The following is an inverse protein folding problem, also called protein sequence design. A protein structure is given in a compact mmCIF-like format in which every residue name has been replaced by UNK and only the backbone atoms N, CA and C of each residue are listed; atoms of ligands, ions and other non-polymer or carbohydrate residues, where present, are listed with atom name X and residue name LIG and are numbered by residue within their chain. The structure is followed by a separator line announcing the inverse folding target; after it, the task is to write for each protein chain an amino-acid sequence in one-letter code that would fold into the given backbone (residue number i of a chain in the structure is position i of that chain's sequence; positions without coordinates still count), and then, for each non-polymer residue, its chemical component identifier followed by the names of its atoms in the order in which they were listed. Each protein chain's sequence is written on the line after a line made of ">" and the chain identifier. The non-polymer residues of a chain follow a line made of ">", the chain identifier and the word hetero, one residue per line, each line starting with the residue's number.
data_IF_197453637139
#
_entry.id   IF_197453637139
#
_cell.length_a   1.000
_cell.length_b   1.000
_cell.length_c   1.000
_cell.angle_alpha   90.00
_cell.angle_beta   90.00
_cell.angle_gamma   90.00
#
_symmetry.space_group_name_H-M   'P 1'
#
loop_
_entity.id
_entity.type
_entity.pdbx_description
1 polymer ?
#
# COMPACT_ATOMS: atom_id res chain seq x y z
N UNK A 1 -39.49 44.17 64.07
CA UNK A 1 -39.15 44.20 63.10
C UNK A 1 -38.48 42.91 62.42
N UNK A 2 -38.75 42.13 61.81
CA UNK A 2 -38.60 40.87 61.44
C UNK A 2 -39.42 40.61 59.62
N UNK A 3 -37.94 41.06 58.68
CA UNK A 3 -38.94 40.85 57.48
C UNK A 3 -38.64 39.47 56.89
N UNK A 4 -39.91 38.79 56.38
CA UNK A 4 -40.08 37.56 55.95
C UNK A 4 -39.40 37.68 54.05
N UNK A 5 -38.72 37.36 53.42
CA UNK A 5 -37.93 37.14 52.77
C UNK A 5 -39.09 36.16 51.65
N UNK A 6 -39.15 36.44 50.74
CA UNK A 6 -39.84 35.77 49.53
C UNK A 6 -39.05 35.48 48.63
N UNK A 7 -38.90 34.25 48.46
CA UNK A 7 -37.66 33.24 47.26
C UNK A 7 -38.41 32.94 46.46
N UNK A 8 -38.85 33.91 44.87
CA UNK A 8 -38.92 33.41 44.14
C UNK A 8 -38.33 32.29 43.48
N UNK A 9 -39.09 31.37 43.03
CA UNK A 9 -38.68 29.91 42.30
C UNK A 9 -38.80 30.44 40.68
N UNK A 10 -37.32 30.60 40.36
CA UNK A 10 -37.30 31.29 38.59
C UNK A 10 -37.04 29.98 37.88
N UNK A 11 -38.20 29.26 37.19
CA UNK A 11 -37.96 28.34 36.19
C UNK A 11 -37.47 28.36 34.87
N UNK A 12 -36.57 28.02 34.79
CA UNK A 12 -35.46 28.42 34.14
C UNK A 12 -36.14 26.96 32.69
N UNK A 13 -36.35 27.53 31.66
CA UNK A 13 -36.87 26.41 30.53
C UNK A 13 -35.50 26.37 29.53
N UNK A 14 -34.87 25.09 30.04
CA UNK A 14 -33.49 25.07 28.84
C UNK A 14 -33.98 24.40 27.36
N UNK A 15 -33.67 25.41 26.36
CA UNK A 15 -33.90 25.55 25.30
C UNK A 15 -32.99 24.56 24.54
N UNK A 16 -33.34 22.78 24.32
CA UNK A 16 -32.24 21.83 23.52
C UNK A 16 -32.59 22.46 22.05
N UNK A 17 -31.32 23.33 21.45
CA UNK A 17 -31.24 23.86 20.48
C UNK A 17 -30.79 22.49 19.53
N UNK A 18 -31.83 22.01 18.99
CA UNK A 18 -31.78 20.87 17.74
C UNK A 18 -30.91 21.09 17.04
N UNK A 19 -29.53 20.54 17.19
CA UNK A 19 -28.34 20.26 16.18
C UNK A 19 -29.02 19.52 14.94
N UNK A 20 -27.84 20.70 13.91
CA UNK A 20 -29.13 20.29 12.23
C UNK A 20 -28.51 19.18 12.34
N UNK A 21 -29.58 17.90 11.87
CA UNK A 21 -28.93 16.78 11.61
C UNK A 21 -28.58 17.10 10.18
N UNK A 22 -27.19 16.92 9.75
CA UNK A 22 -26.32 16.65 8.51
C UNK A 22 -27.36 15.97 7.35
N UNK A 23 -27.61 17.18 6.26
CA UNK A 23 -28.32 16.57 5.00
C UNK A 23 -27.41 15.66 4.35
N UNK A 24 -28.25 14.17 4.37
CA UNK A 24 -28.12 13.29 3.23
C UNK A 24 -27.53 13.69 2.23
N UNK A 25 -25.77 13.43 1.66
CA UNK A 25 -25.60 13.59 0.31
C UNK A 25 -26.50 12.67 -0.43
N UNK A 26 -26.12 12.90 -1.88
CA UNK A 26 -27.09 12.11 -2.63
C UNK A 26 -25.63 11.10 -2.94
N UNK A 27 -24.52 11.33 -2.93
CA UNK A 27 -23.72 10.40 -2.87
C UNK A 27 -22.73 10.30 -1.86
N UNK A 28 -23.03 9.58 -0.42
CA UNK A 28 -21.86 9.80 0.19
C UNK A 28 -20.22 9.48 -0.03
N UNK A 29 -18.96 10.04 0.91
CA UNK A 29 -17.91 9.81 0.98
C UNK A 29 -17.57 8.05 1.18
N UNK A 30 -16.60 7.40 0.42
CA UNK A 30 -16.49 6.65 0.92
C UNK A 30 -14.38 6.28 0.46
N UNK A 31 -13.86 5.08 1.05
CA UNK A 31 -12.53 5.06 1.46
C UNK A 31 -12.25 3.66 1.43
N UNK A 32 -11.07 3.26 0.87
CA UNK A 32 -11.07 1.61 0.69
C UNK A 32 -9.28 2.04 0.53
N UNK A 33 -8.54 1.24 1.51
CA UNK A 33 -7.07 1.52 1.79
C UNK A 33 -6.13 -0.19 1.84
N UNK A 34 -5.56 -0.42 0.89
CA UNK A 34 -4.67 -1.71 0.96
C UNK A 34 -3.38 -1.52 1.00
N UNK A 35 -2.72 -2.36 1.81
CA UNK A 35 -0.71 -2.33 2.39
C UNK A 35 -0.36 -3.99 1.54
N UNK A 36 0.44 -3.78 0.79
CA UNK A 36 1.13 -4.80 -0.93
C UNK A 36 2.45 -4.26 -0.42
N UNK A 37 3.58 -5.71 0.24
CA UNK A 37 4.39 -5.28 0.25
C UNK A 37 5.22 -4.11 0.74
N UNK A 38 4.67 -3.39 1.74
CA UNK A 38 5.01 -2.59 2.29
C UNK A 38 4.78 -1.02 1.97
N UNK A 39 3.91 -1.31 0.34
CA UNK A 39 3.49 -0.08 -0.30
C UNK A 39 1.70 0.01 0.18
N UNK A 40 1.24 1.53 0.31
CA UNK A 40 0.15 1.95 0.67
C UNK A 40 -0.79 1.94 -0.46
N UNK A 41 -1.74 1.60 -1.25
CA UNK A 41 -2.68 2.14 -1.83
C UNK A 41 -3.86 2.51 -1.82
N UNK A 42 -4.40 3.75 -1.80
CA UNK A 42 -5.83 4.04 -1.48
C UNK A 42 -6.94 4.67 -2.27
N UNK A 43 -8.08 4.39 -1.89
CA UNK A 43 -8.88 5.22 -3.36
C UNK A 43 -10.07 5.51 -2.34
N UNK A 44 -10.23 7.35 -2.63
CA UNK A 44 -11.25 7.96 -1.68
C UNK A 44 -12.42 8.46 -3.13
N UNK A 45 -13.56 8.23 -2.68
CA UNK A 45 -14.77 8.47 -3.61
C UNK A 45 -15.68 8.71 -3.02
N UNK A 46 -16.84 9.64 -3.66
CA UNK A 46 -18.24 9.50 -3.29
C UNK A 46 -18.54 8.56 -4.13
N UNK A 47 -19.67 7.88 -3.70
CA UNK A 47 -20.09 6.44 -3.74
C UNK A 47 -21.90 6.79 -4.23
N UNK A 48 -21.92 6.81 -5.81
CA UNK A 48 -23.22 6.89 -6.23
C UNK A 48 -24.35 6.06 -6.02
N UNK A 49 -25.50 6.00 -5.47
CA UNK A 49 -26.09 4.62 -5.32
C UNK A 49 -27.28 5.04 -6.89
N UNK A 50 -27.65 3.71 -7.66
CA UNK A 50 -27.88 3.44 -8.95
C UNK A 50 -29.85 4.13 -8.52
N UNK A 51 -30.28 3.15 -7.36
CA UNK A 51 -31.42 3.83 -7.13
C UNK A 51 -32.73 3.09 -8.20
N UNK A 52 -32.52 2.23 -8.70
CA UNK A 52 -33.59 1.71 -10.03
C UNK A 52 -33.47 3.01 -10.87
N UNK A 53 -32.37 3.52 -11.26
CA UNK A 53 -31.87 3.69 -12.60
C UNK A 53 -31.22 2.72 -13.06
N UNK A 54 -32.25 2.30 -14.57
CA UNK A 54 -32.02 1.43 -15.62
C UNK A 54 -30.61 1.69 -16.18
N UNK A 55 -29.92 0.96 -16.89
CA UNK A 55 -28.83 1.30 -17.57
C UNK A 55 -27.86 2.41 -17.25
N UNK A 56 -26.70 1.84 -16.05
CA UNK A 56 -26.04 3.29 -15.20
C UNK A 56 -25.04 2.87 -16.51
N UNK A 57 -24.88 2.48 -17.18
CA UNK A 57 -24.13 2.60 -18.21
C UNK A 57 -24.25 2.46 -19.74
N UNK A 58 -24.04 3.77 -20.57
CA UNK A 58 -25.14 3.85 -22.19
C UNK A 58 -25.71 5.10 -21.51
N UNK A 59 -27.12 5.27 -20.19
CA UNK A 59 -28.03 6.46 -19.98
C UNK A 59 -26.91 7.74 -19.18
N UNK A 60 -26.47 6.79 -17.44
CA UNK A 60 -26.06 7.99 -16.85
C UNK A 60 -24.39 8.17 -17.09
N UNK A 61 -24.09 7.12 -17.09
CA UNK A 61 -22.20 7.01 -17.05
C UNK A 61 -22.47 7.21 -19.06
N UNK A 62 -22.13 8.21 -20.10
CA UNK A 62 -22.31 8.22 -21.27
C UNK A 62 -20.96 7.13 -21.83
N UNK A 63 -21.31 6.48 -22.73
CA UNK A 63 -20.12 6.22 -23.62
C UNK A 63 -19.44 6.94 -24.29
N UNK A 64 -18.20 6.72 -24.37
CA UNK A 64 -17.12 7.54 -25.22
C UNK A 64 -16.69 9.17 -24.33
N UNK A 65 -17.37 9.15 -23.26
CA UNK A 65 -17.23 10.26 -23.01
C UNK A 65 -16.62 10.47 -21.37
N UNK A 66 -15.77 11.27 -21.39
CA UNK A 66 -14.81 11.48 -20.26
C UNK A 66 -15.88 11.71 -18.36
N UNK A 67 -15.45 10.47 -17.82
CA UNK A 67 -16.09 10.59 -16.73
C UNK A 67 -15.41 10.45 -15.63
N UNK A 68 -15.41 10.64 -13.97
CA UNK A 68 -14.41 10.63 -13.29
C UNK A 68 -15.39 9.06 -12.54
N UNK A 69 -14.71 8.08 -11.61
CA UNK A 69 -15.41 7.11 -11.74
C UNK A 69 -16.33 7.36 -10.30
N UNK A 70 -16.85 8.37 -9.91
CA UNK A 70 -17.47 8.74 -8.82
C UNK A 70 -18.64 9.87 -8.46
N UNK A 71 -19.30 10.34 -7.93
CA UNK A 71 -19.50 12.01 -7.36
C UNK A 71 -18.96 13.33 -6.96
N UNK A 72 -19.15 14.32 -6.92
CA UNK A 72 -18.70 15.08 -6.36
C UNK A 72 -17.07 15.79 -6.36
N UNK A 73 -16.40 14.93 -5.64
CA UNK A 73 -14.81 15.20 -6.11
C UNK A 73 -14.76 13.47 -7.17
N UNK A 74 -13.78 14.19 -7.85
CA UNK A 74 -13.28 12.94 -8.72
C UNK A 74 -12.28 12.39 -7.87
N UNK A 75 -12.59 10.76 -7.94
CA UNK A 75 -11.88 9.50 -7.06
C UNK A 75 -10.22 9.69 -7.31
N UNK A 76 -10.17 9.78 -6.44
CA UNK A 76 -8.25 9.42 -5.97
C UNK A 76 -7.96 8.57 -5.44
N UNK A 77 -6.88 8.47 -6.34
CA UNK A 77 -5.71 6.99 -5.78
C UNK A 77 -4.93 7.91 -5.92
N UNK A 78 -4.25 7.01 -4.05
CA UNK A 78 -2.80 7.60 -3.61
C UNK A 78 -2.26 6.40 -3.40
N UNK A 79 -1.23 6.40 -3.62
CA UNK A 79 -0.04 5.73 -4.27
C UNK A 79 1.23 6.08 -3.32
N UNK A 80 1.67 5.46 -2.09
CA UNK A 80 2.88 5.98 -1.18
C UNK A 80 4.05 5.84 -1.80
N UNK A 81 4.48 4.78 -3.08
CA UNK A 81 5.57 4.47 -3.63
C UNK A 81 5.60 4.31 -5.11
N UNK A 82 6.29 4.05 -5.70
CA UNK A 82 6.13 3.94 -7.56
C UNK A 82 5.93 2.53 -7.61
N UNK A 83 4.59 1.82 -8.38
CA UNK A 83 3.77 1.34 -8.77
C UNK A 83 3.74 0.93 -10.46
N UNK A 84 3.25 0.24 -10.97
CA UNK A 84 3.07 -0.17 -11.82
C UNK A 84 1.34 -0.50 -12.12
N UNK A 85 1.03 0.27 -12.82
CA UNK A 85 -0.71 0.15 -12.84
C UNK A 85 -0.83 -0.57 -14.40
N UNK A 86 -1.43 -1.59 -14.53
CA UNK A 86 -1.43 -2.27 -15.68
C UNK A 86 -0.14 -2.55 -16.55
N UNK A 87 0.52 -2.99 -15.68
CA UNK A 87 2.09 -2.74 -16.29
C UNK A 87 3.25 -1.52 -16.71
N UNK A 88 2.01 -0.53 -16.35
CA UNK A 88 3.14 1.14 -16.64
C UNK A 88 3.14 1.42 -15.52
N UNK A 89 4.62 1.57 -15.19
CA UNK A 89 4.98 2.66 -14.20
C UNK A 89 4.17 4.04 -13.55
N UNK A 90 3.69 4.26 -12.49
CA UNK A 90 2.82 5.01 -11.82
C UNK A 90 3.83 5.29 -10.11
N UNK A 91 4.40 6.82 -10.65
CA UNK A 91 5.29 7.12 -9.89
C UNK A 91 3.92 7.28 -8.28
N UNK A 92 4.94 7.57 -7.08
CA UNK A 92 4.27 7.62 -5.80
C UNK A 92 3.34 9.24 -6.17
N UNK A 93 2.72 9.25 -5.50
CA UNK A 93 1.30 10.15 -5.39
C UNK A 93 0.17 10.08 -5.66
N UNK A 94 -0.79 11.14 -5.13
CA UNK A 94 -2.22 11.79 -5.49
C UNK A 94 -2.58 12.05 -6.66
N UNK A 95 -3.62 11.39 -7.49
CA UNK A 95 -4.08 10.83 -8.59
C UNK A 95 -5.34 10.91 -8.63
N UNK A 96 -6.08 11.92 -9.82
CA UNK A 96 -7.50 11.96 -10.00
C UNK A 96 -7.65 10.90 -11.03
N UNK A 97 -8.50 9.91 -10.73
CA UNK A 97 -9.28 9.08 -11.75
C UNK A 97 -10.34 9.57 -12.67
N UNK A 98 -10.05 9.23 -13.93
CA UNK A 98 -10.80 9.27 -15.58
C UNK A 98 -10.86 8.11 -15.85
N UNK A 99 -12.05 8.40 -16.50
CA UNK A 99 -12.15 6.85 -17.05
C UNK A 99 -12.65 7.39 -18.69
N UNK A 100 -12.80 6.93 -19.77
CA UNK A 100 -13.49 6.77 -20.82
C UNK A 100 -14.35 5.54 -21.42
N UNK A 101 -15.27 4.99 -20.81
CA UNK A 101 -15.96 3.73 -20.73
C UNK A 101 -16.27 3.51 -22.11
N UNK A 102 -16.26 2.06 -22.42
CA UNK A 102 -16.98 1.90 -23.68
C UNK A 102 -17.38 0.74 -23.75
N UNK A 103 -18.24 -0.26 -24.38
CA UNK A 103 -18.98 -1.58 -24.26
C UNK A 103 -17.69 -2.42 -24.31
N UNK A 104 -16.69 -2.77 -24.90
CA UNK A 104 -15.46 -3.39 -25.17
C UNK A 104 -14.42 -3.27 -24.42
N UNK A 105 -14.00 -1.97 -24.37
CA UNK A 105 -12.75 -1.32 -23.56
C UNK A 105 -13.52 0.03 -22.76
N UNK A 106 -12.23 0.18 -21.63
CA UNK A 106 -12.39 1.19 -20.62
C UNK A 106 -11.28 1.93 -20.84
N UNK A 107 -10.63 3.26 -21.52
CA UNK A 107 -9.00 4.13 -21.62
C UNK A 107 -9.41 5.07 -19.67
N UNK A 108 -8.46 4.87 -19.18
CA UNK A 108 -8.51 4.89 -17.39
C UNK A 108 -7.27 5.84 -17.81
N UNK A 109 -7.44 7.44 -17.34
CA UNK A 109 -6.67 8.15 -16.96
C UNK A 109 -6.61 8.58 -15.68
N UNK A 110 -5.04 8.60 -15.42
CA UNK A 110 -4.42 9.08 -13.88
C UNK A 110 -4.47 10.32 -13.94
N UNK A 111 -4.48 11.82 -13.39
CA UNK A 111 -4.22 13.15 -13.34
C UNK A 111 -3.35 13.52 -12.07
N UNK A 112 -2.16 13.99 -11.98
CA UNK A 112 -1.33 14.87 -10.65
C UNK A 112 -2.14 15.55 -9.64
N UNK A 113 -3.48 16.52 -10.83
CA UNK A 113 -4.38 17.20 -9.53
C UNK A 113 -5.57 16.43 -9.21
N UNK A 114 -5.30 15.96 -7.74
CA UNK A 114 -5.82 14.97 -7.51
C UNK A 114 -7.27 15.83 -6.39
N UNK A 115 -7.12 16.75 -6.39
CA UNK A 115 -8.60 17.43 -5.64
C UNK A 115 -8.97 17.77 -7.26
N UNK A 116 -10.39 17.95 -7.60
CA UNK A 116 -10.94 18.24 -9.16
C UNK A 116 -12.17 17.95 -8.79
N UNK A 117 -13.04 19.08 -9.01
CA UNK A 117 -14.80 18.29 -9.00
C UNK A 117 -15.02 17.63 -10.26
N UNK A 118 -15.97 16.60 -9.74
CA UNK A 118 -16.43 16.01 -11.04
C UNK A 118 -17.02 15.84 -12.19
N UNK A 119 -17.15 17.25 -12.13
CA UNK A 119 -17.41 18.25 -13.77
C UNK A 119 -16.71 18.67 -14.27
N UNK A 120 -15.72 19.25 -13.76
CA UNK A 120 -14.12 19.99 -14.17
C UNK A 120 -13.27 19.14 -14.68
N UNK A 121 -13.68 18.15 -15.90
CA UNK A 121 -13.00 17.26 -16.60
C UNK A 121 -11.13 17.63 -17.03
N UNK A 122 -10.42 17.01 -16.78
CA UNK A 122 -9.32 17.78 -17.49
C UNK A 122 -8.85 17.42 -18.79
N UNK A 123 -8.44 18.15 -19.35
CA UNK A 123 -7.67 17.97 -20.79
C UNK A 123 -6.60 16.76 -20.65
N UNK A 124 -7.03 16.33 -22.08
CA UNK A 124 -6.08 14.96 -22.01
C UNK A 124 -4.05 15.71 -22.69
N UNK A 125 -3.38 15.52 -21.85
CA UNK A 125 -2.06 15.85 -22.08
C UNK A 125 -0.64 14.60 -21.75
N UNK A 126 -0.12 14.74 -22.14
CA UNK A 126 1.32 13.55 -22.61
C UNK A 126 1.73 13.53 -20.84
N UNK A 127 1.23 14.06 -19.62
CA UNK A 127 1.61 14.14 -18.42
C UNK A 127 0.75 13.00 -17.76
N UNK A 128 -0.79 12.81 -18.16
CA UNK A 128 -0.86 11.59 -17.80
C UNK A 128 -1.30 10.15 -18.10
N UNK A 129 -0.92 9.05 -16.91
CA UNK A 129 -0.96 8.44 -17.34
C UNK A 129 -2.15 7.51 -17.84
N UNK A 130 -2.18 7.05 -19.28
CA UNK A 130 -3.27 6.43 -19.82
C UNK A 130 -2.87 4.72 -20.04
N UNK A 131 -4.23 4.06 -20.06
CA UNK A 131 -4.05 2.47 -20.28
C UNK A 131 -5.41 2.12 -20.73
N UNK A 132 -5.73 1.49 -21.30
CA UNK A 132 -6.84 0.39 -22.14
C UNK A 132 -7.52 -0.46 -20.71
N UNK A 133 -8.28 -1.17 -20.40
CA UNK A 133 -8.97 -1.85 -19.59
C UNK A 133 -9.60 -2.79 -20.03
N UNK A 134 -10.34 -4.05 -20.54
CA UNK A 134 -11.66 -4.72 -20.90
C UNK A 134 -12.75 -4.69 -19.69
N UNK A 135 -13.81 -4.21 -19.42
CA UNK A 135 -14.79 -4.46 -18.23
C UNK A 135 -15.14 -5.83 -18.67
N UNK A 136 -15.50 -6.28 -17.54
CA UNK A 136 -15.99 -7.68 -17.57
C UNK A 136 -17.52 -7.42 -16.77
N UNK A 137 -18.42 -8.26 -16.82
CA UNK A 137 -19.96 -8.86 -16.18
C UNK A 137 -19.87 -8.95 -14.97
N UNK A 138 -20.31 -8.66 -13.82
CA UNK A 138 -20.67 -9.41 -12.07
C UNK A 138 -21.65 -9.19 -11.71
N UNK A 139 -21.93 -9.40 -10.58
CA UNK A 139 -22.96 -9.15 -9.49
C UNK A 139 -23.39 -8.10 -9.66
N UNK A 140 -25.13 -7.67 -9.70
CA UNK A 140 -25.63 -6.56 -9.17
C UNK A 140 -24.87 -5.83 -7.58
N UNK A 141 -24.17 -4.66 -8.16
CA UNK A 141 -24.11 -3.40 -7.14
C UNK A 141 -24.36 -2.53 -7.36
N UNK A 142 -25.43 -2.43 -6.12
CA UNK A 142 -26.52 -1.23 -6.09
C UNK A 142 -25.49 0.13 -6.01
N UNK A 143 -24.83 -0.06 -4.98
CA UNK A 143 -23.84 1.23 -4.61
C UNK A 143 -22.44 0.76 -5.01
N UNK A 144 -21.94 2.17 -6.10
CA UNK A 144 -20.66 2.08 -6.72
C UNK A 144 -19.87 1.94 -5.56
N UNK A 145 -18.86 0.84 -5.84
CA UNK A 145 -17.96 0.60 -4.96
C UNK A 145 -16.46 0.00 -5.99
N UNK A 146 -14.98 0.54 -4.96
CA UNK A 146 -13.82 0.23 -4.98
C UNK A 146 -13.46 -0.96 -3.99
N UNK A 147 -12.68 -2.03 -4.36
CA UNK A 147 -12.16 -3.02 -3.71
C UNK A 147 -11.12 -3.62 -4.33
N UNK A 148 -10.63 -4.16 -3.23
CA UNK A 148 -9.31 -5.21 -3.31
C UNK A 148 -9.48 -6.47 -3.50
N UNK A 149 -10.11 -7.38 -4.62
CA UNK A 149 -10.55 -8.67 -4.32
C UNK A 149 -9.36 -9.60 -4.21
N UNK A 150 -8.02 -9.50 -4.86
CA UNK A 150 -7.07 -10.72 -4.50
C UNK A 150 -5.57 -9.46 -4.27
N UNK A 151 -4.85 -10.14 -3.25
CA UNK A 151 -3.70 -9.84 -2.71
C UNK A 151 -2.47 -10.34 -2.80
N UNK A 152 -1.46 -10.90 -3.34
CA UNK A 152 -0.23 -11.40 -3.42
C UNK A 152 1.08 -10.69 -2.99
N UNK A 153 2.11 -11.40 -3.15
CA UNK A 153 3.17 -11.13 -2.86
C UNK A 153 3.06 -10.07 -3.84
N UNK A 154 3.81 -8.84 -3.68
CA UNK A 154 4.31 -7.82 -4.50
C UNK A 154 2.89 -7.33 -5.90
N UNK A 155 1.75 -7.73 -5.43
CA UNK A 155 1.02 -7.30 -6.59
C UNK A 155 -0.75 -7.27 -5.63
N UNK A 156 -1.65 -6.85 -6.09
CA UNK A 156 -3.34 -6.75 -6.30
C UNK A 156 -3.54 -6.40 -7.20
N UNK A 157 -4.91 -6.64 -6.89
CA UNK A 157 -5.75 -6.16 -7.82
C UNK A 157 -7.32 -5.50 -7.32
N UNK A 158 -7.10 -3.90 -8.08
CA UNK A 158 -7.82 -3.10 -7.38
C UNK A 158 -8.89 -2.90 -8.39
N UNK A 159 -10.67 -3.71 -7.96
CA UNK A 159 -11.48 -3.58 -8.48
C UNK A 159 -12.38 -2.33 -8.33
N UNK A 160 -13.14 -1.74 -9.86
CA UNK A 160 -14.34 -1.05 -9.54
C UNK A 160 -15.75 -1.80 -9.92
N UNK A 161 -16.86 -1.34 -9.25
CA UNK A 161 -18.00 -2.32 -9.72
C UNK A 161 -19.02 -1.58 -9.54
N UNK A 162 -20.32 -1.37 -10.44
CA UNK A 162 -21.05 -0.52 -10.37
C UNK A 162 -22.53 -1.01 -10.98
N UNK A 163 -23.51 -0.81 -11.19
CA UNK A 163 -24.57 -1.91 -11.75
C UNK A 163 -23.98 -3.34 -11.65
N UNK A 164 -24.14 -4.33 -13.24
CA UNK A 164 -23.58 -4.81 -13.52
C UNK A 164 -21.78 -5.19 -13.82
N UNK A 165 -21.10 -3.96 -14.12
CA UNK A 165 -20.16 -3.58 -14.73
C UNK A 165 -18.96 -4.08 -13.70
N UNK A 166 -17.68 -4.15 -14.16
CA UNK A 166 -16.77 -5.17 -13.13
C UNK A 166 -15.75 -4.18 -13.89
N UNK A 167 -14.43 -3.60 -13.66
CA UNK A 167 -13.42 -3.12 -14.07
C UNK A 167 -11.99 -3.42 -12.93
N UNK A 168 -11.74 -4.47 -13.67
CA UNK A 168 -10.50 -4.58 -12.27
C UNK A 168 -9.13 -4.18 -12.94
N UNK A 169 -8.15 -3.35 -11.93
CA UNK A 169 -6.82 -2.78 -12.38
C UNK A 169 -5.83 -3.71 -11.75
N UNK A 170 -4.87 -4.39 -12.66
CA UNK A 170 -3.89 -5.56 -11.77
C UNK A 170 -2.53 -4.05 -11.49
N UNK A 171 -2.28 -4.47 -10.25
CA UNK A 171 -0.93 -2.92 -9.57
C UNK A 171 -0.13 -3.67 -9.34
N UNK A 172 0.97 -3.86 -9.60
CA UNK A 172 2.21 -4.40 -9.64
C UNK A 172 3.01 -3.47 -8.67
N UNK A 173 3.28 -3.94 -7.08
CA UNK A 173 4.21 -3.64 -6.46
C UNK A 173 5.75 -3.16 -6.99
N UNK A 174 6.57 -2.16 -7.42
CA UNK A 174 7.87 -2.05 -7.43
C UNK A 174 8.34 -2.64 -6.50
N UNK A 175 9.10 -3.46 -6.23
CA UNK A 175 10.45 -3.55 -5.28
C UNK A 175 10.85 -2.21 -4.89
N UNK A 176 10.83 -1.33 -4.04
CA UNK A 176 11.44 -0.53 -3.64
C UNK A 176 12.70 -0.41 -4.32
N UNK A 177 13.31 0.55 -4.91
CA UNK A 177 14.96 0.49 -5.43
C UNK A 177 15.65 0.31 -3.96
N UNK A 178 16.08 -0.73 -3.99
CA UNK A 178 17.16 -1.19 -2.69
C UNK A 178 17.96 0.11 -2.96
N UNK A 179 17.10 1.10 -1.45
CA UNK A 179 18.22 2.20 -1.55
C UNK A 179 19.35 2.65 -1.57
N UNK A 180 20.26 3.23 -2.62
CA UNK A 180 21.41 3.19 -2.25
C UNK A 180 22.34 2.75 -0.82
N UNK A 181 22.87 1.43 -0.93
CA UNK A 181 23.43 1.04 -0.06
C UNK A 181 24.27 1.80 0.04
N UNK A 182 24.98 1.42 1.70
CA UNK A 182 25.49 2.39 2.55
C UNK A 182 27.35 2.49 1.96
N UNK A 183 28.07 3.22 1.85
CA UNK A 183 29.40 3.33 1.53
C UNK A 183 29.92 2.09 2.11
N UNK A 184 30.91 1.58 1.65
CA UNK A 184 31.58 0.35 2.31
C UNK A 184 32.19 0.44 3.81
N UNK A 185 32.56 2.04 4.18
CA UNK A 185 32.61 2.20 5.62
C UNK A 185 31.41 2.27 6.19
N UNK A 186 30.53 2.15 6.09
CA UNK A 186 29.15 2.06 6.48
C UNK A 186 29.10 0.25 6.67
N UNK A 187 29.32 -0.55 5.66
CA UNK A 187 29.31 -1.64 5.41
C UNK A 187 30.08 -2.77 6.76
N UNK A 188 31.45 -2.19 6.48
CA UNK A 188 32.77 -2.89 6.80
C UNK A 188 32.72 -3.68 8.05
N UNK A 189 31.69 -2.46 9.21
CA UNK A 189 31.12 -3.51 10.39
C UNK A 189 30.85 -4.86 10.29
N UNK A 190 29.86 -4.87 9.34
CA UNK A 190 28.86 -6.11 9.50
C UNK A 190 29.16 -7.37 8.56
N UNK A 191 30.45 -7.38 7.95
CA UNK A 191 31.09 -8.50 7.32
C UNK A 191 31.85 -9.67 7.75
N UNK A 192 31.32 -10.48 7.19
CA UNK A 192 32.05 -11.79 8.00
C UNK A 192 31.06 -13.18 7.95
N UNK A 193 31.57 -14.05 8.56
CA UNK A 193 31.08 -15.16 8.56
C UNK A 193 30.62 -15.43 9.70
N UNK A 194 29.33 -16.06 9.75
CA UNK A 194 28.24 -16.21 11.22
C UNK A 194 27.93 -17.30 10.97
N UNK A 195 27.70 -17.88 12.06
CA UNK A 195 27.08 -19.18 12.65
C UNK A 195 25.39 -18.81 13.09
N UNK A 196 24.51 -19.40 12.52
CA UNK A 196 23.22 -18.75 12.61
C UNK A 196 22.54 -19.93 13.19
N UNK A 197 22.11 -20.00 14.47
CA UNK A 197 21.14 -20.38 14.97
C UNK A 197 19.68 -20.78 14.43
N UNK A 198 18.76 -21.28 14.24
CA UNK A 198 17.20 -21.38 14.05
C UNK A 198 16.50 -21.25 15.19
N UNK A 199 15.92 -20.64 15.87
CA UNK A 199 15.17 -20.92 17.22
C UNK A 199 13.89 -21.38 16.80
N UNK A 200 12.96 -20.90 15.88
CA UNK A 200 11.99 -21.40 15.44
C UNK A 200 11.87 -22.66 14.75
N UNK A 201 12.62 -23.47 14.86
CA UNK A 201 13.04 -25.02 14.32
C UNK A 201 13.05 -26.11 15.43
N UNK A 202 12.57 -26.91 15.63
CA UNK A 202 12.69 -27.53 17.16
C UNK A 202 14.63 -28.20 16.59
N UNK A 203 15.10 -28.70 17.79
CA UNK A 203 16.39 -28.58 18.14
C UNK A 203 17.61 -27.52 17.40
N UNK A 204 16.96 -26.30 17.46
CA UNK A 204 17.84 -25.15 17.09
C UNK A 204 18.59 -25.08 16.02
N UNK A 205 18.56 -25.78 14.60
CA UNK A 205 19.23 -25.98 13.87
C UNK A 205 20.57 -24.77 13.71
N UNK A 206 21.98 -24.84 13.47
CA UNK A 206 22.36 -24.25 12.91
C UNK A 206 23.11 -24.43 11.76
N UNK A 207 23.44 -22.95 11.01
CA UNK A 207 23.52 -22.99 9.04
C UNK A 207 24.89 -21.94 9.45
N UNK A 208 26.13 -22.30 8.78
CA UNK A 208 26.67 -21.27 8.33
C UNK A 208 26.58 -20.25 7.42
N UNK A 209 26.29 -19.29 7.36
CA UNK A 209 25.90 -18.07 6.75
C UNK A 209 27.43 -16.69 6.32
N UNK A 210 27.27 -15.92 5.63
CA UNK A 210 28.47 -15.29 5.15
C UNK A 210 27.78 -13.74 4.75
N UNK A 211 27.85 -12.47 5.51
CA UNK A 211 27.26 -10.94 5.33
C UNK A 211 28.54 -10.77 4.17
N UNK A 212 28.04 -10.30 2.62
CA UNK A 212 29.41 -10.27 2.16
C UNK A 212 28.97 -8.62 1.63
N UNK A 213 29.75 -7.65 0.52
CA UNK A 213 29.39 -7.15 0.33
C UNK A 213 29.45 -6.85 -1.28
N UNK A 214 27.96 -6.62 -2.14
CA UNK A 214 28.02 -7.00 -3.40
C UNK A 214 27.30 -5.43 -4.15
N UNK A 215 28.77 -4.43 -4.94
CA UNK A 215 28.44 -3.53 -5.05
C UNK A 215 28.50 -2.54 -4.59
N UNK A 216 27.15 -1.55 -4.14
CA UNK A 216 26.74 -0.83 -3.35
C UNK A 216 25.71 -1.53 -2.19
N UNK A 217 25.84 -2.91 -2.00
CA UNK A 217 24.97 -3.44 -1.01
C UNK A 217 25.08 -4.38 -0.33
N UNK A 218 24.42 -4.80 0.90
CA UNK A 218 24.99 -5.56 1.88
C UNK A 218 24.12 -7.19 1.46
N UNK A 219 24.37 -8.05 1.23
CA UNK A 219 23.95 -9.66 1.14
C UNK A 219 24.58 -10.32 2.24
N UNK A 220 22.99 -11.52 2.62
CA UNK A 220 23.19 -12.20 3.63
C UNK A 220 23.21 -13.87 2.37
N UNK A 221 24.37 -14.43 2.60
CA UNK A 221 24.39 -15.80 1.99
C UNK A 221 24.40 -17.30 2.53
N UNK A 222 24.09 -17.77 2.37
CA UNK A 222 24.10 -19.26 3.13
C UNK A 222 25.30 -19.53 2.95
N UNK A 223 26.04 -19.92 3.50
CA UNK A 223 27.70 -20.86 3.14
C UNK A 223 27.49 -22.42 3.03
N UNK A 224 26.55 -23.21 3.61
CA UNK A 224 26.73 -24.16 3.52
C UNK A 224 25.63 -24.55 2.12
N UNK A 225 25.65 -25.89 2.20
CA UNK A 225 24.68 -26.92 0.97
C UNK A 225 25.29 -26.13 -0.58
N UNK A 226 24.19 -27.24 -1.56
CA UNK A 226 24.67 -26.97 -2.44
C UNK A 226 24.69 -25.52 -3.53
N UNK A 227 25.38 -24.89 -4.14
CA UNK A 227 25.17 -23.22 -4.83
C UNK A 227 23.90 -23.02 -5.13
N UNK A 228 23.74 -23.76 -5.90
CA UNK A 228 21.77 -23.69 -6.24
C UNK A 228 20.57 -23.42 -5.59
N UNK A 229 20.68 -23.65 -4.14
CA UNK A 229 19.77 -24.33 -3.07
C UNK A 229 20.18 -23.22 -1.94
N UNK A 230 21.65 -22.47 -2.30
CA UNK A 230 22.27 -21.38 -1.25
C UNK A 230 20.91 -19.87 -1.39
N UNK A 231 20.98 -19.56 -0.55
CA UNK A 231 19.44 -18.18 -0.28
C UNK A 231 20.38 -17.19 -0.23
N UNK A 232 20.42 -16.34 -1.03
CA UNK A 232 20.85 -14.87 -0.85
C UNK A 232 19.89 -13.84 -0.50
N UNK A 233 20.24 -13.23 0.41
CA UNK A 233 19.39 -11.50 0.70
C UNK A 233 20.04 -10.13 0.64
N UNK A 234 19.30 -9.83 -0.05
CA UNK A 234 19.54 -8.00 0.25
C UNK A 234 19.46 -7.67 1.71
N UNK A 235 19.91 -7.09 1.88
CA UNK A 235 20.06 -5.92 3.58
C UNK A 235 20.39 -4.48 2.90
N UNK A 236 18.77 -3.80 3.37
CA UNK A 236 18.87 -2.36 3.47
C UNK A 236 18.78 -1.91 4.83
N UNK A 237 19.37 -0.85 5.10
CA UNK A 237 18.95 0.09 6.66
C UNK A 237 17.69 0.18 6.97
N UNK A 238 17.52 -0.06 8.34
CA UNK A 238 16.06 -0.12 9.01
C UNK A 238 15.98 0.74 9.86
N UNK A 239 17.35 1.52 10.38
CA UNK A 239 17.66 1.93 11.54
C UNK A 239 19.44 1.87 12.06
N UNK A 240 19.59 2.52 13.34
CA UNK A 240 20.87 1.91 13.27
C UNK A 240 21.17 0.67 13.56
N UNK A 241 22.31 0.26 13.55
CA UNK A 241 22.45 -1.55 13.15
C UNK A 241 21.68 -1.91 13.01
N UNK A 242 20.68 -1.68 12.05
CA UNK A 242 19.16 -2.41 11.71
C UNK A 242 18.98 -2.68 10.48
N UNK A 243 18.66 -3.71 9.79
CA UNK A 243 18.34 -4.04 8.52
C UNK A 243 17.08 -4.75 8.13
N UNK A 244 16.69 -4.13 7.29
CA UNK A 244 15.17 -5.00 6.68
C UNK A 244 16.20 -6.41 5.22
N UNK A 245 15.50 -7.40 5.28
CA UNK A 245 15.94 -8.72 4.63
C UNK A 245 14.63 -8.92 3.47
N UNK A 246 15.41 -8.79 2.50
CA UNK A 246 15.04 -8.74 0.68
C UNK A 246 15.11 -10.16 -0.27
N UNK A 247 14.20 -10.81 -0.52
CA UNK A 247 14.61 -11.70 -1.09
C UNK A 247 14.52 -11.56 -2.78
N UNK A 248 15.06 -12.52 -3.42
CA UNK A 248 14.98 -12.32 -5.41
C UNK A 248 14.37 -13.21 -5.80
N UNK A 249 13.20 -13.11 -6.47
CA UNK A 249 12.03 -13.98 -7.46
C UNK A 249 13.00 -14.53 -8.25
N UNK A 250 12.86 -15.63 -9.59
CA UNK A 250 12.84 -16.23 -10.35
C UNK A 250 12.85 -15.06 -11.62
N UNK A 251 12.01 -14.15 -11.42
CA UNK A 251 11.87 -12.87 -12.13
C UNK A 251 12.61 -12.09 -11.93
N UNK A 252 13.56 -11.83 -11.19
CA UNK A 252 14.45 -10.71 -10.88
C UNK A 252 13.93 -9.79 -9.91
N UNK A 253 12.91 -9.71 -9.40
CA UNK A 253 12.34 -8.32 -8.41
C UNK A 253 12.74 -9.24 -6.87
N UNK A 254 13.00 -7.95 -6.23
CA UNK A 254 13.22 -8.05 -4.37
C UNK A 254 11.64 -8.00 -3.54
N UNK A 255 11.59 -8.78 -2.68
CA UNK A 255 10.56 -8.46 -1.94
C UNK A 255 11.16 -8.52 -0.43
N UNK A 256 10.87 -7.45 0.69
CA UNK A 256 10.72 -7.36 1.29
C UNK A 256 10.13 -8.75 2.09
N UNK A 257 10.67 -9.68 3.30
CA UNK A 257 10.17 -10.67 4.09
C UNK A 257 9.68 -9.35 5.15
N UNK A 258 8.08 -8.41 5.24
CA UNK A 258 7.76 -8.05 5.88
C UNK A 258 7.52 -8.40 7.28
N UNK A 259 7.97 -7.75 8.10
CA UNK A 259 7.90 -7.75 9.58
C UNK A 259 9.54 -8.75 10.11
N UNK A 260 9.87 -8.81 9.54
CA UNK A 260 11.52 -9.17 10.21
C UNK A 260 12.56 -8.46 9.87
N UNK A 261 13.27 -8.01 11.11
CA UNK A 261 14.00 -7.18 11.23
C UNK A 261 15.73 -7.35 11.97
N UNK A 262 16.77 -7.75 10.94
CA UNK A 262 18.04 -8.20 11.60
C UNK A 262 18.57 -6.68 12.58
N UNK A 263 19.03 -7.26 13.64
CA UNK A 263 19.48 -6.61 14.29
C UNK A 263 21.04 -6.57 14.61
N UNK A 264 21.83 -6.34 14.50
CA UNK A 264 23.50 -6.26 14.81
C UNK A 264 23.59 -5.84 16.18
N UNK A 265 24.42 -6.85 16.88
CA UNK A 265 25.47 -6.47 18.15
C UNK A 265 26.90 -6.21 17.73
N UNK A 266 26.95 -4.47 17.91
CA UNK A 266 28.56 -4.48 17.75
C UNK A 266 29.09 -3.98 18.88
N UNK A 267 30.59 -4.40 18.76
CA UNK A 267 31.51 -4.31 19.41
C UNK A 267 32.99 -3.49 18.86
N UNK A 268 33.59 -2.45 19.18
CA UNK A 268 34.73 -1.86 19.13
C UNK A 268 34.62 -2.13 17.30
N UNK A 269 33.70 -1.41 16.88
CA UNK A 269 33.22 -1.38 15.29
C UNK A 269 33.24 -2.53 14.38
N UNK A 270 33.11 -3.68 14.86
CA UNK A 270 32.70 -4.80 14.23
C UNK A 270 31.04 -5.29 15.29
N UNK A 271 30.66 -6.23 14.25
CA UNK A 271 29.86 -6.80 14.85
C UNK A 271 30.27 -7.79 15.35
N UNK A 272 29.69 -8.64 16.16
CA UNK A 272 29.73 -9.74 17.12
C UNK A 272 29.10 -10.73 17.04
N UNK A 273 27.36 -10.52 16.65
CA UNK A 273 26.51 -11.12 16.30
C UNK A 273 25.36 -11.05 16.00
N UNK A 274 24.27 -11.52 15.40
CA UNK A 274 22.93 -10.67 15.22
C UNK A 274 21.99 -11.20 15.49
N UNK A 275 20.36 -10.55 16.33
CA UNK A 275 19.30 -11.00 15.82
C UNK A 275 18.23 -11.10 14.82
N UNK A 276 17.21 -11.88 14.13
CA UNK A 276 16.62 -11.79 13.60
C UNK A 276 15.05 -11.82 14.50
N UNK A 277 14.40 -11.04 14.34
CA UNK A 277 12.93 -10.99 14.92
C UNK A 277 11.55 -10.60 13.91
N UNK A 278 10.84 -11.17 14.37
CA UNK A 278 9.62 -10.92 13.41
C UNK A 278 8.57 -9.24 14.19
N UNK A 279 7.43 -8.95 13.27
CA UNK A 279 7.40 -7.99 13.57
C UNK A 279 6.54 -7.95 15.15
N UNK A 280 6.24 -9.18 15.85
CA UNK A 280 6.04 -9.39 17.30
C UNK A 280 6.65 -9.24 18.42
N UNK A 281 8.38 -8.96 18.00
CA UNK A 281 9.39 -8.93 18.31
C UNK A 281 9.61 -10.18 18.93
N UNK A 282 9.44 -11.19 18.76
CA UNK A 282 9.98 -12.45 18.79
C UNK A 282 11.27 -12.97 18.07
N UNK A 283 12.12 -13.66 18.78
CA UNK A 283 13.69 -14.39 18.08
C UNK A 283 13.14 -15.01 17.20
N UNK A 284 13.50 -14.93 15.90
CA UNK A 284 13.72 -16.40 14.80
C UNK A 284 15.15 -16.75 14.57
N UNK A 285 15.94 -16.53 14.85
CA UNK A 285 17.37 -16.78 14.99
C UNK A 285 18.40 -15.97 15.34
N UNK A 286 19.22 -16.29 16.05
CA UNK A 286 20.57 -15.76 16.33
C UNK A 286 21.95 -15.81 15.90
N UNK A 287 22.22 -15.23 15.40
CA UNK A 287 23.57 -15.21 14.41
C UNK A 287 24.84 -15.08 15.45
N UNK A 288 26.20 -15.36 15.77
CA UNK A 288 27.37 -15.36 16.19
C UNK A 288 28.10 -15.59 15.42
N UNK A 289 29.47 -13.77 15.35
CA UNK A 289 30.35 -13.74 14.07
C UNK A 289 31.20 -15.31 14.65
N UNK A 290 31.78 -15.31 13.44
CA UNK A 290 33.01 -16.78 13.23
C UNK A 290 34.25 -15.32 13.49
N UNK A 291 35.42 -16.40 14.01
CA UNK A 291 36.91 -15.84 13.72
C UNK A 291 37.37 -15.63 12.96
#
# INVERSE_FOLDING_TARGET
>A
MRRSAIAALGLTAAFVAARPVASQELSEFGSVAQRVSGTRLTVEYYRPVERGRRNVFGDLVKWGQLWTPGANWATTLDVDHDVRVEGKLLPKGKYSVWAVPGPDAWTISLHRRARRFHVDRPDSTDEQLRFTVRPDSGPHTEVMTWDFPEVTTGATTLRFRWASVVVPLHIGILPPPLAALGTHAEHAPYLGAYDLEILILAGHPHRSIEIVEVGDTLHWRDADGPVAQRRDFVMTAAGEDQFLRWRRDTGGAFWCEAGIVVSFTTANGHATGFQVESEDGSAISRATRLP
#
